data_IF_574221799153
#
_entry.id   IF_574221799153
#
_cell.length_a   1.000
_cell.length_b   1.000
_cell.length_c   1.000
_cell.angle_alpha   90.00
_cell.angle_beta   90.00
_cell.angle_gamma   90.00
#
_symmetry.space_group_name_H-M   'P 1'
#
loop_
_entity.id
_entity.type
_entity.pdbx_description
1 polymer ?
#
# COMPACT_ATOMS: atom_id res chain seq x y z
N UNK A 1 30.27 -51.44 1.53
CA UNK A 1 28.84 -50.89 0.91
C UNK A 1 29.64 -49.56 0.64
N UNK A 2 29.88 -48.83 -0.68
CA UNK A 2 30.94 -47.56 -0.92
C UNK A 2 29.23 -47.23 -1.37
N UNK A 3 29.36 -45.62 -0.31
CA UNK A 3 28.39 -44.58 -0.75
C UNK A 3 29.00 -44.05 -2.14
N UNK A 4 28.15 -44.23 -3.63
CA UNK A 4 28.56 -43.11 -4.40
C UNK A 4 27.84 -41.68 -4.30
N UNK A 5 29.15 -40.87 -3.54
CA UNK A 5 29.20 -39.41 -3.83
C UNK A 5 28.81 -39.11 -5.29
N UNK A 6 27.17 -39.31 -5.58
CA UNK A 6 26.88 -38.41 -6.70
C UNK A 6 27.16 -37.09 -6.47
N UNK A 7 27.66 -36.39 -7.41
CA UNK A 7 28.27 -35.09 -7.96
C UNK A 7 26.77 -34.08 -7.87
N UNK A 8 26.78 -33.60 -6.98
CA UNK A 8 25.62 -32.59 -6.48
C UNK A 8 26.12 -31.22 -7.17
N UNK A 9 27.33 -31.31 -8.19
CA UNK A 9 27.71 -29.94 -8.32
C UNK A 9 27.70 -29.29 -9.96
N UNK A 10 26.65 -30.34 -10.64
CA UNK A 10 26.65 -30.29 -12.07
C UNK A 10 25.26 -29.70 -12.97
N UNK A 11 24.22 -29.60 -12.25
CA UNK A 11 22.99 -28.99 -12.40
C UNK A 11 21.81 -27.50 -12.28
N UNK A 12 23.02 -26.73 -11.24
CA UNK A 12 22.21 -26.00 -10.89
C UNK A 12 23.11 -24.84 -11.60
N UNK A 13 22.79 -24.19 -13.40
CA UNK A 13 23.61 -23.18 -13.94
C UNK A 13 23.23 -22.22 -13.37
N UNK A 14 23.99 -21.76 -12.33
CA UNK A 14 24.36 -20.35 -12.26
C UNK A 14 24.13 -18.99 -13.04
N UNK A 15 24.76 -19.54 -14.04
CA UNK A 15 24.33 -19.01 -15.07
C UNK A 15 23.53 -18.49 -15.72
N UNK A 16 22.23 -19.14 -15.42
CA UNK A 16 20.98 -18.59 -15.97
C UNK A 16 20.19 -17.61 -15.33
N UNK A 17 20.04 -17.26 -13.97
CA UNK A 17 19.85 -16.59 -13.51
C UNK A 17 19.96 -15.03 -13.70
N UNK A 18 18.73 -14.21 -13.57
CA UNK A 18 19.00 -12.86 -14.56
C UNK A 18 18.19 -12.16 -13.09
N UNK A 19 18.59 -10.36 -13.35
CA UNK A 19 17.82 -9.98 -12.20
C UNK A 19 16.55 -9.92 -12.19
N UNK A 20 15.60 -10.52 -13.10
CA UNK A 20 14.50 -10.20 -13.06
C UNK A 20 14.26 -11.23 -11.93
N UNK A 21 14.83 -12.63 -12.02
CA UNK A 21 14.51 -14.08 -11.32
C UNK A 21 14.86 -13.17 -9.68
N UNK A 22 15.66 -12.71 -9.42
CA UNK A 22 15.82 -12.16 -8.14
C UNK A 22 14.63 -11.25 -7.77
N UNK A 23 14.71 -10.48 -8.55
CA UNK A 23 12.99 -9.16 -8.54
C UNK A 23 12.23 -10.01 -8.10
N UNK A 24 11.87 -10.78 -9.03
CA UNK A 24 10.44 -11.78 -9.26
C UNK A 24 10.57 -12.36 -6.99
N UNK A 25 12.15 -13.50 -6.88
CA UNK A 25 12.46 -13.63 -5.90
C UNK A 25 12.05 -13.01 -4.44
N UNK A 26 12.55 -11.73 -4.55
CA UNK A 26 12.11 -10.30 -3.31
C UNK A 26 10.78 -10.02 -3.64
N UNK A 27 10.00 -10.10 -4.69
CA UNK A 27 8.36 -9.57 -4.31
C UNK A 27 7.94 -10.93 -3.85
N UNK A 28 8.02 -12.13 -4.35
CA UNK A 28 7.38 -13.33 -3.05
C UNK A 28 7.82 -13.15 -1.95
N UNK A 29 8.98 -13.24 -1.37
CA UNK A 29 9.33 -12.91 -0.26
C UNK A 29 8.63 -11.66 0.69
N UNK A 30 8.26 -10.75 -0.05
CA UNK A 30 8.50 -9.30 0.28
C UNK A 30 6.70 -9.11 0.43
N UNK A 31 5.90 -9.33 -0.58
CA UNK A 31 4.50 -9.66 -0.40
C UNK A 31 3.85 -11.03 -0.64
N UNK A 32 4.25 -11.99 -0.65
CA UNK A 32 3.86 -13.11 -0.79
C UNK A 32 4.00 -13.36 -2.28
N UNK A 33 3.46 -15.03 -1.99
CA UNK A 33 2.44 -15.70 -3.54
C UNK A 33 1.52 -14.94 -4.16
N UNK A 34 1.66 -14.75 -5.77
CA UNK A 34 0.60 -14.12 -6.40
C UNK A 34 -0.95 -15.45 -6.80
N UNK A 35 -1.85 -14.60 -6.54
CA UNK A 35 -2.93 -15.59 -6.30
C UNK A 35 -3.66 -15.60 -7.79
N UNK A 36 -3.22 -15.30 -8.88
CA UNK A 36 -3.41 -14.92 -10.35
C UNK A 36 -5.13 -16.16 -10.46
N UNK A 37 -5.23 -17.27 -10.18
CA UNK A 37 -6.77 -18.03 -9.90
C UNK A 37 -7.62 -17.36 -9.35
N UNK A 38 -7.34 -16.21 -8.66
CA UNK A 38 -8.59 -15.98 -8.05
C UNK A 38 -9.48 -15.13 -9.11
N UNK A 39 -10.30 -15.21 -9.66
CA UNK A 39 -11.44 -14.61 -10.44
C UNK A 39 -11.88 -13.47 -9.27
N UNK A 40 -11.22 -11.87 -9.73
CA UNK A 40 -12.13 -10.86 -9.41
C UNK A 40 -13.05 -10.45 -10.65
N UNK A 41 -13.99 -9.76 -10.22
CA UNK A 41 -14.66 -8.99 -10.90
C UNK A 41 -14.50 -7.99 -11.26
N UNK A 42 -14.70 -6.91 -12.55
CA UNK A 42 -14.09 -6.03 -13.26
C UNK A 42 -14.92 -4.58 -12.25
N UNK A 43 -15.77 -4.89 -11.07
CA UNK A 43 -15.84 -3.56 -10.14
C UNK A 43 -15.04 -3.97 -8.75
N UNK A 44 -14.55 -4.96 -8.50
CA UNK A 44 -13.86 -5.31 -7.75
C UNK A 44 -12.36 -4.80 -7.76
N UNK A 45 -11.88 -5.45 -9.14
CA UNK A 45 -10.69 -4.70 -9.64
C UNK A 45 -10.51 -3.31 -9.91
N UNK A 46 -12.00 -2.58 -10.28
CA UNK A 46 -11.74 -1.07 -10.19
C UNK A 46 -11.41 -0.32 -8.91
N UNK A 47 -12.54 -0.89 -7.89
CA UNK A 47 -12.39 -1.12 -6.08
C UNK A 47 -11.10 -0.59 -5.88
N UNK A 48 -10.24 -2.55 -6.10
CA UNK A 48 -8.73 -1.84 -5.72
C UNK A 48 -8.17 -1.06 -6.11
N UNK A 49 -7.63 -0.63 -7.86
CA UNK A 49 -6.91 -0.11 -8.19
C UNK A 49 -7.01 1.50 -8.02
N UNK A 50 -8.18 1.91 -7.12
CA UNK A 50 -8.60 3.52 -6.56
C UNK A 50 -7.79 3.14 -5.12
N UNK A 51 -8.01 1.86 -4.67
CA UNK A 51 -7.60 2.09 -3.54
C UNK A 51 -6.17 1.91 -3.21
N UNK A 52 -5.88 1.33 -4.26
CA UNK A 52 -3.84 0.90 -3.97
C UNK A 52 -3.13 2.08 -4.43
N UNK A 53 -4.02 2.54 -6.02
CA UNK A 53 -3.81 4.10 -6.36
C UNK A 53 -3.81 5.11 -5.26
N UNK A 54 -4.82 5.28 -4.33
CA UNK A 54 -4.96 6.34 -3.26
C UNK A 54 -3.55 6.24 -1.99
N UNK A 55 -3.09 4.99 -1.88
CA UNK A 55 -1.80 4.78 -1.33
C UNK A 55 -0.74 5.18 -1.83
N UNK A 56 -0.50 5.35 -3.10
CA UNK A 56 0.52 5.44 -3.81
C UNK A 56 0.74 6.66 -4.05
N UNK A 57 -0.72 7.42 -4.25
CA UNK A 57 -0.83 8.73 -4.73
C UNK A 57 -0.09 9.97 -2.96
N UNK A 58 -1.09 9.33 -1.75
CA UNK A 58 -0.11 9.83 -0.81
C UNK A 58 1.06 9.98 -0.57
N UNK A 59 1.54 8.53 -0.58
CA UNK A 59 3.08 8.51 -0.60
C UNK A 59 3.86 8.99 -1.41
N UNK A 60 3.57 9.34 -2.43
CA UNK A 60 3.90 10.35 -3.32
C UNK A 60 4.04 11.61 -3.31
N UNK A 61 3.92 12.07 -2.13
CA UNK A 61 3.20 13.37 -1.87
C UNK A 61 3.44 13.92 -0.14
N UNK A 62 3.24 12.98 0.34
CA UNK A 62 3.90 13.03 1.96
C UNK A 62 5.51 13.18 2.38
N UNK A 63 5.42 14.42 3.50
CA UNK A 63 7.21 15.16 3.18
C UNK A 63 8.03 14.20 3.67
N UNK A 64 7.93 13.53 4.29
CA UNK A 64 8.74 12.40 4.88
C UNK A 64 8.44 10.71 4.82
N UNK A 65 8.81 9.68 3.99
CA UNK A 65 8.25 8.23 3.54
C UNK A 65 9.54 7.19 3.14
N UNK A 66 9.39 6.34 3.37
CA UNK A 66 9.78 5.18 2.34
C UNK A 66 9.77 5.57 0.60
N UNK A 67 10.52 5.62 0.19
CA UNK A 67 10.11 5.48 -1.71
C UNK A 67 9.11 4.57 -1.77
N UNK A 68 8.49 4.86 -2.85
CA UNK A 68 7.41 3.66 -3.29
C UNK A 68 8.18 2.87 -4.03
N UNK A 69 7.92 1.28 -3.76
CA UNK A 69 8.17 0.21 -4.90
C UNK A 69 8.10 -0.10 -5.83
N UNK A 70 6.31 -0.51 -5.49
CA UNK A 70 5.84 -1.34 -6.62
C UNK A 70 3.77 -0.83 -5.66
N UNK A 71 3.32 -1.03 -6.75
CA UNK A 71 1.80 -1.26 -6.27
C UNK A 71 1.31 -1.84 -7.37
N UNK A 72 0.67 -2.96 -7.02
CA UNK A 72 -0.28 -4.34 -7.66
C UNK A 72 -1.66 -4.51 -7.40
N UNK A 73 -2.62 -4.40 -8.52
CA UNK A 73 -3.80 -5.19 -7.99
C UNK A 73 -3.54 -6.75 -8.32
N UNK A 74 -2.57 -7.19 -8.76
CA UNK A 74 -2.80 -8.63 -8.35
C UNK A 74 -2.88 -9.56 -6.94
N UNK A 75 -4.00 -10.14 -6.61
CA UNK A 75 -3.95 -10.69 -5.21
C UNK A 75 -2.86 -11.93 -4.92
N UNK A 76 -2.28 -11.38 -3.77
CA UNK A 76 -1.20 -11.63 -2.81
C UNK A 76 -1.39 -11.82 -1.56
N UNK A 77 -1.10 -13.44 -1.05
CA UNK A 77 -1.76 -13.89 0.33
C UNK A 77 -3.00 -13.52 0.34
N UNK A 78 -3.34 -12.66 1.31
CA UNK A 78 -5.06 -12.19 1.53
C UNK A 78 -5.73 -10.71 1.45
N UNK A 79 -4.22 -10.79 0.71
CA UNK A 79 -4.73 -9.11 0.30
C UNK A 79 -4.61 -8.94 -1.28
N UNK A 80 -5.98 -8.22 -2.23
CA UNK A 80 -6.31 -7.96 -2.52
C UNK A 80 -5.54 -7.08 -4.14
N UNK A 81 -4.64 -6.22 -3.31
CA UNK A 81 -3.68 -5.31 -4.06
C UNK A 81 -2.54 -5.18 -3.04
N UNK A 82 -1.56 -4.29 -3.10
CA UNK A 82 -0.47 -4.49 -2.58
C UNK A 82 0.49 -3.23 -2.73
N UNK A 83 0.84 -2.22 -2.01
CA UNK A 83 1.08 -1.01 -2.33
C UNK A 83 2.32 -0.80 -1.13
N UNK A 84 3.55 -1.27 -2.22
CA UNK A 84 4.91 -1.40 -1.24
C UNK A 84 5.76 -0.33 -1.20
N UNK A 85 6.37 0.17 -0.47
CA UNK A 85 7.78 0.94 0.23
C UNK A 85 8.74 0.55 0.56
N UNK A 86 9.82 0.79 -0.08
CA UNK A 86 10.84 -0.34 0.16
C UNK A 86 11.68 1.05 0.57
N UNK A 87 12.33 0.97 1.37
CA UNK A 87 13.36 1.50 2.41
C UNK A 87 14.65 1.54 1.84
N UNK A 88 15.28 2.62 1.18
CA UNK A 88 16.77 2.42 0.51
C UNK A 88 18.02 1.81 1.88
N UNK A 89 17.87 2.10 3.03
CA UNK A 89 18.44 1.81 4.09
C UNK A 89 17.73 1.28 5.16
N UNK A 90 18.37 0.60 5.99
CA UNK A 90 17.69 -0.03 7.51
C UNK A 90 17.56 1.52 8.18
N UNK A 91 16.30 1.60 8.80
CA UNK A 91 15.77 2.59 9.92
C UNK A 91 16.04 2.18 11.12
N UNK A 92 17.04 2.66 12.22
CA UNK A 92 17.15 2.32 13.56
C UNK A 92 16.36 3.17 14.09
N UNK A 93 15.59 4.19 13.89
CA UNK A 93 14.42 5.00 14.67
C UNK A 93 13.81 5.46 13.20
N UNK A 94 12.35 6.04 13.85
CA UNK A 94 11.47 6.83 13.20
C UNK A 94 11.16 8.28 13.40
N UNK A 95 11.13 9.44 12.89
CA UNK A 95 10.97 10.40 13.31
C UNK A 95 9.35 10.58 13.36
N UNK A 96 8.76 11.41 14.22
CA UNK A 96 7.26 11.82 14.64
C UNK A 96 6.53 12.57 13.05
N UNK A 97 7.40 13.07 11.91
CA UNK A 97 6.86 13.60 11.16
C UNK A 97 6.96 11.84 9.94
N UNK A 98 7.58 11.17 10.25
CA UNK A 98 7.81 9.84 9.35
C UNK A 98 6.59 9.05 9.59
N UNK A 99 6.38 8.63 11.49
CA UNK A 99 4.64 8.34 11.94
C UNK A 99 3.66 8.85 10.80
N UNK A 100 3.58 10.29 10.84
CA UNK A 100 2.57 10.76 10.93
C UNK A 100 2.14 10.97 9.51
N UNK A 101 3.33 10.63 8.57
CA UNK A 101 3.35 10.53 6.74
C UNK A 101 2.91 9.57 6.93
N UNK A 102 3.11 8.05 7.18
CA UNK A 102 2.74 6.76 7.35
C UNK A 102 1.22 6.29 7.84
N UNK A 103 0.91 6.98 9.16
CA UNK A 103 -0.44 7.50 9.10
C UNK A 103 -1.49 7.96 8.19
N UNK A 104 -1.20 9.15 7.37
CA UNK A 104 -1.47 9.14 5.61
C UNK A 104 -1.83 8.27 5.18
N UNK A 105 -0.58 7.49 4.58
CA UNK A 105 -0.48 6.84 3.34
C UNK A 105 -1.39 5.64 3.76
N UNK A 106 -1.90 5.18 5.14
CA UNK A 106 -2.72 4.25 5.54
C UNK A 106 -4.16 4.59 4.86
N UNK A 107 -4.27 5.64 5.05
CA UNK A 107 -5.69 6.34 4.85
C UNK A 107 -6.09 6.54 3.46
N UNK A 108 -4.74 6.57 2.70
CA UNK A 108 -5.25 6.89 1.14
C UNK A 108 -5.95 5.82 0.39
N UNK A 109 -6.22 4.39 0.41
CA UNK A 109 -6.92 3.66 0.31
C UNK A 109 -8.76 4.35 0.78
N UNK A 110 -8.93 3.79 1.81
CA UNK A 110 -9.98 4.25 2.18
C UNK A 110 -10.54 5.47 1.72
N UNK A 111 -9.70 6.84 1.50
CA UNK A 111 -10.51 7.91 1.61
C UNK A 111 -10.06 7.81 -0.37
N UNK A 112 -9.92 7.32 -1.02
CA UNK A 112 -10.06 6.95 -2.58
C UNK A 112 -10.83 6.59 -2.69
N UNK A 113 -11.17 5.36 -2.07
CA UNK A 113 -13.12 4.86 -2.18
C UNK A 113 -13.44 5.89 -1.79
N UNK A 114 -13.72 6.59 -0.90
CA UNK A 114 -14.76 7.55 -0.77
C UNK A 114 -15.22 8.83 -1.52
N UNK A 115 -13.85 9.07 -2.14
CA UNK A 115 -14.05 10.06 -2.76
C UNK A 115 -14.60 9.91 -4.07
N UNK A 116 -14.12 8.37 -5.06
CA UNK A 116 -14.58 8.00 -5.69
C UNK A 116 -15.90 7.02 -6.15
N UNK A 117 -16.39 6.42 -4.86
CA UNK A 117 -17.68 5.71 -5.07
C UNK A 117 -18.35 6.05 -3.99
N UNK A 118 -17.91 6.65 -3.08
CA UNK A 118 -19.15 7.63 -2.16
C UNK A 118 -18.68 7.25 -0.90
N UNK A 119 -19.43 7.60 0.16
CA UNK A 119 -19.45 7.29 1.78
C UNK A 119 -20.08 6.18 1.83
N UNK A 120 -21.35 5.62 0.86
CA UNK A 120 -21.79 4.34 0.47
C UNK A 120 -21.65 3.22 0.53
N UNK A 121 -20.26 3.40 -0.40
CA UNK A 121 -19.70 2.38 -1.41
C UNK A 121 -18.15 1.73 -0.75
N UNK A 122 -18.10 2.42 0.38
CA UNK A 122 -16.83 2.33 1.07
C UNK A 122 -16.73 0.62 1.51
N UNK A 123 -15.55 -0.12 1.09
CA UNK A 123 -15.08 -1.74 1.59
C UNK A 123 -14.76 -1.87 2.75
N UNK A 124 -14.59 -3.08 3.08
CA UNK A 124 -13.63 -3.47 4.09
C UNK A 124 -12.39 -3.69 4.06
N UNK A 125 -11.94 -3.42 2.77
CA UNK A 125 -11.11 -3.77 2.34
C UNK A 125 -9.69 -2.97 2.83
N UNK A 126 -9.98 -1.52 3.59
CA UNK A 126 -9.21 -1.27 4.38
C UNK A 126 -8.94 -1.08 5.71
N UNK A 127 -9.75 -2.65 6.44
CA UNK A 127 -9.91 -3.08 7.59
C UNK A 127 -8.50 -3.44 8.31
N UNK A 128 -7.26 -3.88 7.41
CA UNK A 128 -5.98 -3.79 7.73
C UNK A 128 -4.96 -2.76 8.13
N UNK A 129 -5.52 -1.83 7.13
CA UNK A 129 -5.38 -0.37 7.12
C UNK A 129 -5.28 0.48 8.56
N UNK A 130 -6.38 0.71 8.65
CA UNK A 130 -7.38 0.89 9.97
C UNK A 130 -6.64 0.09 11.14
N UNK A 131 -6.14 -0.95 11.11
CA UNK A 131 -6.10 -1.48 12.37
C UNK A 131 -4.07 -1.25 12.70
N UNK A 132 -3.62 -1.20 11.60
CA UNK A 132 -2.01 -0.61 11.61
C UNK A 132 -2.55 1.19 11.87
N UNK A 133 -3.26 1.34 11.63
CA UNK A 133 -2.38 2.92 11.83
C UNK A 133 -3.32 3.27 13.26
N UNK A 134 -3.99 2.74 13.58
CA UNK A 134 -4.78 2.42 15.03
C UNK A 134 -3.75 1.95 16.27
N UNK A 135 -3.26 1.00 15.88
CA UNK A 135 -1.67 0.44 16.85
C UNK A 135 -0.35 1.30 16.64
N UNK A 136 -0.40 1.78 15.26
CA UNK A 136 0.73 2.86 15.20
C UNK A 136 0.07 4.14 16.00
N UNK A 137 -0.83 4.90 16.17
CA UNK A 137 -1.53 6.29 16.75
C UNK A 137 -1.37 5.80 17.87
N UNK A 138 -1.54 4.49 18.45
CA UNK A 138 -1.63 4.41 19.97
C UNK A 138 -0.27 4.25 20.74
N UNK A 139 0.84 3.50 19.88
CA UNK A 139 2.23 3.60 20.40
C UNK A 139 3.17 4.54 20.08
N UNK A 140 1.91 5.69 18.94
CA UNK A 140 3.25 7.12 19.24
C UNK A 140 2.53 7.64 20.59
N UNK A 141 1.37 7.80 20.73
CA UNK A 141 0.75 7.99 22.22
C UNK A 141 1.64 7.56 23.64
N UNK A 142 1.08 6.05 23.80
CA UNK A 142 1.59 5.41 25.08
C UNK A 142 2.53 4.68 25.31
N UNK A 143 3.46 4.70 24.00
CA UNK A 143 4.91 4.34 24.19
C UNK A 143 6.19 5.27 23.97
N UNK A 144 6.22 6.22 23.29
CA UNK A 144 7.07 7.07 22.00
C UNK A 144 6.99 8.38 23.07
N UNK A 145 5.87 8.65 23.37
CA UNK A 145 5.34 10.02 24.05
C UNK A 145 5.41 11.23 22.95
N UNK A 146 4.99 11.01 21.91
CA UNK A 146 4.78 11.82 20.73
C UNK A 146 3.15 12.80 21.22
N UNK A 147 2.60 12.75 22.49
CA UNK A 147 1.83 13.95 22.57
C UNK A 147 2.16 14.87 23.71
N UNK A 148 1.82 16.05 23.25
CA UNK A 148 1.82 17.33 24.13
C UNK A 148 1.27 17.42 25.37
N UNK A 149 -0.26 16.85 25.24
CA UNK A 149 -1.12 16.78 26.15
C UNK A 149 -0.32 15.31 27.51
N UNK A 150 0.09 14.56 27.22
CA UNK A 150 0.21 13.51 28.01
C UNK A 150 2.19 13.46 28.22
N UNK A 151 2.36 14.36 27.78
CA UNK A 151 4.01 14.24 28.08
C UNK A 151 4.71 12.81 27.54
N UNK A 152 6.25 13.32 27.91
CA UNK A 152 7.12 12.17 27.69
C UNK A 152 7.11 11.11 28.76
N UNK A 153 5.71 10.48 29.00
CA UNK A 153 5.32 9.73 29.93
C UNK A 153 5.60 7.90 29.19
N UNK A 154 5.46 7.16 29.53
CA UNK A 154 4.86 5.71 28.86
C UNK A 154 3.60 5.09 29.40
N UNK A 155 2.55 4.73 28.89
CA UNK A 155 1.41 4.31 29.60
C UNK A 155 1.40 2.90 29.29
N UNK A 156 2.49 2.62 28.22
CA UNK A 156 2.20 0.68 28.23
C UNK A 156 2.75 0.32 29.37
N UNK A 157 1.45 -0.85 29.37
CA UNK A 157 1.53 -1.65 30.46
C UNK A 157 2.58 -2.54 30.06
N UNK A 158 3.71 -2.84 31.03
CA UNK A 158 4.86 -3.67 30.80
C UNK A 158 4.39 -5.38 30.39
N UNK A 159 3.97 -5.99 28.72
CA UNK A 159 3.87 -6.99 28.75
C UNK A 159 4.93 -7.87 29.56
N UNK A 160 4.67 -8.20 31.05
CA UNK A 160 5.38 -9.31 31.58
C UNK A 160 4.82 -10.27 30.65
N UNK A 161 5.80 -11.42 30.33
CA UNK A 161 5.94 -12.68 29.83
C UNK A 161 4.78 -13.38 30.70
N UNK A 162 3.35 -14.23 30.30
CA UNK A 162 3.17 -14.86 30.84
C UNK A 162 3.45 -16.38 31.09
N UNK A 163 4.05 -16.15 32.07
CA UNK A 163 5.09 -17.86 32.13
C UNK A 163 3.94 -18.83 32.96
N UNK A 164 3.35 -19.81 32.12
CA UNK A 164 2.51 -20.62 33.06
C UNK A 164 0.82 -20.37 33.24
N UNK A 165 0.53 -20.06 32.32
CA UNK A 165 -1.25 -20.45 32.52
C UNK A 165 -2.27 -20.01 33.19
N UNK A 166 -1.94 -18.91 33.81
CA UNK A 166 -2.93 -17.69 34.84
C UNK A 166 -3.11 -16.56 33.60
N UNK A 167 -4.45 -16.28 33.74
CA UNK A 167 -4.96 -15.43 32.93
C UNK A 167 -4.81 -13.89 34.06
N UNK A 168 -3.72 -13.36 34.13
CA UNK A 168 -3.14 -12.30 34.80
C UNK A 168 -4.37 -11.14 34.40
N UNK A 169 -5.36 -10.91 35.15
CA UNK A 169 -6.41 -9.59 34.76
C UNK A 169 -5.33 -8.48 34.02
N UNK A 170 -5.31 -7.89 33.08
CA UNK A 170 -4.19 -6.86 32.98
C UNK A 170 -5.07 -5.71 33.63
N UNK A 171 -4.13 -5.41 34.48
CA UNK A 171 -4.78 -4.40 35.26
C UNK A 171 -4.01 -3.03 34.40
N UNK A 172 -5.11 -1.99 34.37
CA UNK A 172 -4.60 -0.83 33.71
C UNK A 172 -4.37 0.14 34.05
N UNK A 173 -2.68 0.55 33.99
CA UNK A 173 -2.16 0.99 35.33
C UNK A 173 -2.63 2.52 35.37
N UNK A 174 -3.78 2.72 34.65
CA UNK A 174 -3.88 4.59 34.18
C UNK A 174 -4.99 4.39 34.99
N UNK A 175 -5.13 5.90 35.01
CA UNK A 175 -6.53 6.22 35.76
C UNK A 175 -7.33 6.33 34.49
N UNK A 176 -8.62 6.22 34.86
CA UNK A 176 -10.14 6.68 33.50
C UNK A 176 -9.95 8.01 33.07
N UNK A 177 -9.29 9.00 33.82
CA UNK A 177 -8.84 10.62 33.07
C UNK A 177 -7.91 10.33 32.22
N UNK A 178 -6.95 10.08 32.05
CA UNK A 178 -5.61 9.82 31.26
C UNK A 178 -6.12 8.68 30.12
N UNK A 179 -7.09 7.47 30.49
CA UNK A 179 -7.53 6.65 29.42
C UNK A 179 -7.98 7.58 28.20
N UNK A 180 -9.01 7.90 28.63
CA UNK A 180 -9.45 9.28 27.56
C UNK A 180 -9.22 10.57 27.32
N UNK A 181 -7.90 10.51 27.71
CA UNK A 181 -7.03 11.88 27.27
C UNK A 181 -5.96 10.79 25.82
N UNK A 182 -5.47 9.26 26.81
CA UNK A 182 -5.35 8.99 25.46
C UNK A 182 -5.93 8.33 24.01
N UNK A 183 -7.43 7.73 24.69
CA UNK A 183 -8.49 7.47 23.55
C UNK A 183 -8.44 8.77 22.71
N UNK A 184 -8.66 10.49 23.15
CA UNK A 184 -8.70 11.64 22.26
C UNK A 184 -7.94 11.70 21.04
N UNK A 185 -6.57 11.34 21.77
CA UNK A 185 -4.98 11.82 21.20
C UNK A 185 -5.02 10.80 20.06
N UNK A 186 -5.33 10.41 20.36
CA UNK A 186 -5.12 8.92 18.89
C UNK A 186 -6.20 9.14 17.96
N UNK A 187 -7.27 9.05 18.54
CA UNK A 187 -8.32 10.05 17.42
C UNK A 187 -7.87 11.10 16.83
N UNK A 188 -7.52 12.23 17.27
CA UNK A 188 -7.12 13.50 16.99
C UNK A 188 -5.85 13.17 15.92
N UNK A 189 -4.73 11.78 16.10
CA UNK A 189 -3.84 11.51 15.26
C UNK A 189 -4.81 11.38 14.13
N UNK A 190 -5.84 10.20 13.52
CA UNK A 190 -6.26 9.48 13.20
C UNK A 190 -6.83 10.72 12.08
N UNK A 191 -8.07 11.25 12.91
CA UNK A 191 -8.69 12.77 11.87
C UNK A 191 -7.45 13.57 11.43
N UNK A 192 -5.83 13.88 12.04
CA UNK A 192 -5.29 14.46 11.01
C UNK A 192 -4.41 14.31 9.54
N UNK A 193 -4.56 12.35 9.92
CA UNK A 193 -4.06 11.71 8.76
C UNK A 193 -4.81 11.43 8.29
N UNK A 194 -6.49 11.31 8.01
CA UNK A 194 -7.19 11.45 6.98
C UNK A 194 -7.33 12.45 6.35
N UNK A 195 -7.32 14.09 7.48
CA UNK A 195 -7.55 15.18 6.50
C UNK A 195 -6.31 15.57 5.54
N UNK A 196 -5.04 14.56 6.28
CA UNK A 196 -4.19 15.07 5.37
C UNK A 196 -3.85 14.27 3.78
N UNK A 197 -4.49 12.99 3.97
CA UNK A 197 -4.69 11.92 2.81
C UNK A 197 -6.13 12.76 1.83
N UNK A 198 -7.29 13.19 2.56
CA UNK A 198 -8.33 13.65 1.50
C UNK A 198 -7.59 15.05 1.16
N UNK A 199 -6.69 15.73 1.74
CA UNK A 199 -6.49 17.25 0.64
C UNK A 199 -5.98 16.65 -0.08
N UNK A 200 -4.82 15.96 0.13
CA UNK A 200 -3.81 15.32 -1.22
C UNK A 200 -4.54 14.66 -2.62
N UNK A 201 -5.28 14.01 -2.04
CA UNK A 201 -6.63 13.19 -3.34
C UNK A 201 -7.23 13.82 -3.82
N UNK A 202 -7.43 15.21 -3.16
CA UNK A 202 -8.85 16.03 -3.82
C UNK A 202 -7.50 16.76 -4.64
N UNK A 203 -6.88 17.36 -4.07
CA UNK A 203 -5.47 18.40 -5.04
C UNK A 203 -5.21 17.34 -6.54
N UNK A 204 -5.11 16.06 -5.97
CA UNK A 204 -4.11 15.40 -7.52
C UNK A 204 -5.36 14.60 -8.13
N UNK A 205 -6.59 14.65 -7.85
CA UNK A 205 -7.56 14.16 -8.33
C UNK A 205 -7.45 13.24 -9.73
N UNK A 206 -6.93 14.45 -10.95
CA UNK A 206 -6.80 13.52 -11.92
C UNK A 206 -5.87 12.92 -12.08
N UNK A 207 -4.49 12.82 -11.35
CA UNK A 207 -3.24 11.65 -11.05
C UNK A 207 -4.18 10.60 -10.39
N UNK A 208 -4.79 10.25 -9.46
CA UNK A 208 -5.70 9.20 -8.94
C UNK A 208 -6.28 8.54 -9.85
N UNK A 209 -6.73 9.20 -11.22
CA UNK A 209 -7.78 8.65 -12.02
C UNK A 209 -6.74 7.95 -13.20
N UNK A 210 -5.98 8.56 -13.23
CA UNK A 210 -4.60 8.59 -13.90
C UNK A 210 -3.62 6.88 -14.01
N UNK A 211 -3.38 7.18 -12.51
CA UNK A 211 -2.36 5.66 -11.56
C UNK A 211 -4.10 4.49 -11.65
N UNK A 212 -4.83 4.91 -11.11
CA UNK A 212 -5.91 3.85 -10.91
C UNK A 212 -5.96 3.14 -12.39
N UNK A 213 -6.82 4.12 -13.45
CA UNK A 213 -6.40 3.18 -15.47
C UNK A 213 -4.87 2.53 -15.50
N UNK A 214 -4.11 3.08 -15.49
CA UNK A 214 -2.71 2.26 -15.28
C UNK A 214 -2.81 1.07 -14.86
N UNK A 215 -3.01 1.15 -13.52
CA UNK A 215 -3.37 -0.35 -12.82
C UNK A 215 -4.40 -1.26 -13.07
N UNK A 216 -5.34 -1.08 -13.89
CA UNK A 216 -6.19 -1.81 -14.63
C UNK A 216 -5.69 -2.24 -16.00
N UNK A 217 -4.99 -1.38 -16.50
CA UNK A 217 -4.34 -2.31 -17.70
C UNK A 217 -2.99 -2.79 -17.67
N UNK A 218 -2.58 -2.26 -16.72
CA UNK A 218 -0.82 -3.42 -16.76
C UNK A 218 -0.63 -3.78 -15.40
N UNK A 219 -1.63 -4.46 -14.57
CA UNK A 219 -1.78 -4.77 -13.17
C UNK A 219 -0.72 -4.45 -11.88
N UNK A 220 0.33 -3.87 -12.48
CA UNK A 220 1.50 -3.56 -11.20
C UNK A 220 2.05 -2.70 -11.98
N UNK A 221 2.66 -1.52 -11.42
CA UNK A 221 3.23 -0.62 -11.38
C UNK A 221 4.59 -0.48 -10.46
N UNK A 222 6.18 -0.08 -11.12
CA UNK A 222 7.01 0.53 -10.34
C UNK A 222 6.72 2.20 -10.39
N UNK A 223 7.69 2.20 -9.41
CA UNK A 223 7.85 3.70 -8.76
C UNK A 223 8.07 4.76 -10.18
N UNK A 224 9.14 4.12 -11.05
CA UNK A 224 9.84 4.81 -12.12
C UNK A 224 8.54 4.86 -13.70
N UNK A 225 7.60 3.78 -13.32
CA UNK A 225 6.45 4.01 -14.47
C UNK A 225 5.48 4.99 -13.64
N UNK A 226 5.07 4.72 -12.65
CA UNK A 226 4.38 5.95 -11.83
C UNK A 226 4.60 7.28 -12.34
N UNK A 227 6.02 7.66 -11.75
CA UNK A 227 6.24 8.77 -12.30
C UNK A 227 6.35 9.08 -13.84
N UNK A 228 6.36 8.45 -14.88
CA UNK A 228 6.31 8.08 -16.56
C UNK A 228 4.95 8.34 -16.68
N UNK A 229 3.69 7.77 -16.07
CA UNK A 229 2.49 8.07 -16.91
C UNK A 229 2.02 9.25 -15.84
N UNK A 230 2.52 9.74 -14.53
CA UNK A 230 2.29 11.39 -14.51
C UNK A 230 2.61 12.80 -14.93
N UNK A 231 3.98 12.36 -16.06
CA UNK A 231 4.48 13.27 -16.82
C UNK A 231 3.79 13.14 -18.31
N UNK A 232 2.80 11.74 -18.31
CA UNK A 232 2.38 11.74 -19.87
C UNK A 232 3.44 11.13 -20.68
N UNK A 233 4.20 10.42 -19.95
CA UNK A 233 5.44 9.55 -20.81
C UNK A 233 4.93 8.10 -21.01
N UNK A 234 4.37 7.64 -22.09
CA UNK A 234 4.72 6.10 -21.86
C UNK A 234 5.61 5.38 -20.79
N UNK A 235 4.90 3.74 -20.51
CA UNK A 235 5.65 2.96 -20.01
C UNK A 235 6.60 2.18 -21.27
N UNK A 236 7.74 2.15 -21.39
CA UNK A 236 8.06 1.24 -21.89
C UNK A 236 8.58 -0.40 -21.27
N UNK A 237 8.14 -1.11 -21.36
CA UNK A 237 8.70 -2.22 -20.64
C UNK A 237 9.54 -3.10 -21.73
N UNK A 238 10.83 -3.49 -20.95
CA UNK A 238 11.85 -4.27 -22.67
C UNK A 238 11.17 -5.92 -22.62
N UNK A 239 11.01 -6.18 -23.36
CA UNK A 239 10.84 -7.49 -23.36
C UNK A 239 11.13 -8.80 -22.71
N UNK A 240 12.69 -8.50 -22.67
CA UNK A 240 13.53 -9.26 -21.64
C UNK A 240 13.42 -9.54 -20.13
N UNK A 241 12.43 -8.81 -19.81
CA UNK A 241 12.97 -8.98 -17.89
C UNK A 241 11.54 -9.09 -17.66
N UNK A 242 10.43 -9.75 -17.55
CA UNK A 242 9.22 -10.14 -17.27
C UNK A 242 8.34 -11.24 -16.99
N UNK A 243 8.68 -12.31 -17.90
CA UNK A 243 8.10 -13.39 -17.66
C UNK A 243 8.65 -14.13 -17.07
N UNK A 244 7.73 -14.59 -15.89
CA UNK A 244 7.85 -15.68 -15.11
C UNK A 244 7.38 -16.78 -15.63
N UNK A 245 8.29 -18.12 -15.82
CA UNK A 245 8.27 -19.34 -16.10
C UNK A 245 6.78 -20.15 -16.92
N UNK A 246 6.00 -19.13 -17.40
CA UNK A 246 4.65 -19.37 -17.54
C UNK A 246 3.57 -19.01 -18.54
N UNK A 247 4.57 -17.93 -18.76
CA UNK A 247 3.53 -16.81 -19.75
C UNK A 247 4.00 -16.56 -21.47
N UNK A 248 4.30 -17.43 -21.92
CA UNK A 248 5.07 -17.70 -22.72
C UNK A 248 3.81 -17.39 -24.65
N UNK A 249 2.76 -16.84 -24.10
CA UNK A 249 1.42 -16.72 -24.86
C UNK A 249 0.62 -15.12 -24.88
N UNK A 250 1.68 -13.90 -24.47
CA UNK A 250 1.45 -12.84 -24.80
C UNK A 250 2.04 -12.05 -25.73
N UNK A 251 1.77 -12.16 -27.39
CA UNK A 251 2.44 -11.33 -28.00
C UNK A 251 1.67 -10.08 -27.52
N UNK A 252 2.90 -9.11 -27.74
CA UNK A 252 2.65 -7.46 -28.34
C UNK A 252 1.34 -6.32 -28.63
N UNK A 253 0.84 -6.35 -27.71
CA UNK A 253 0.34 -4.82 -28.29
C UNK A 253 0.96 -3.50 -27.68
N UNK A 254 1.68 -2.78 -28.44
CA UNK A 254 2.28 -1.12 -28.38
C UNK A 254 1.32 -0.67 -28.80
N UNK A 255 0.62 -0.10 -27.95
CA UNK A 255 -0.69 0.83 -27.91
C UNK A 255 -0.09 2.22 -28.27
N UNK A 256 0.16 2.86 -29.22
CA UNK A 256 0.20 4.24 -29.36
C UNK A 256 -1.15 4.89 -29.43
N UNK A 257 -1.02 5.09 -27.62
CA UNK A 257 -2.10 6.50 -26.90
C UNK A 257 -2.09 7.79 -27.62
N UNK A 258 -1.84 8.61 -28.30
CA UNK A 258 -1.65 9.93 -29.03
C UNK A 258 -2.99 10.67 -29.22
N UNK A 259 -4.20 9.76 -28.74
CA UNK A 259 -5.65 10.29 -29.81
C UNK A 259 -6.89 9.96 -29.20
N UNK A 260 -7.03 9.47 -28.22
CA UNK A 260 -8.34 9.33 -27.27
C UNK A 260 -8.51 9.84 -25.70
N UNK A 261 -7.47 10.93 -25.42
CA UNK A 261 -7.61 11.96 -23.50
C UNK A 261 -8.65 13.00 -24.23
N UNK A 262 -8.92 13.33 -25.48
CA UNK A 262 -10.10 14.57 -25.64
C UNK A 262 -11.67 13.88 -25.34
N UNK A 263 -11.59 12.91 -25.88
CA UNK A 263 -13.03 12.67 -25.96
C UNK A 263 -13.78 12.02 -24.91
N UNK A 264 -13.07 11.97 -23.49
CA UNK A 264 -13.92 11.34 -22.58
C UNK A 264 -14.16 12.64 -21.40
N UNK A 265 -13.65 13.63 -21.46
CA UNK A 265 -14.19 15.03 -20.77
C UNK A 265 -15.37 15.97 -21.18
N UNK A 266 -15.86 15.26 -22.11
CA UNK A 266 -17.40 16.07 -22.76
C UNK A 266 -18.62 14.73 -22.48
N UNK A 267 -18.49 13.93 -21.46
CA UNK A 267 -19.79 12.85 -20.98
C UNK A 267 -19.73 12.68 -20.21
N UNK A 268 -19.08 12.94 -18.63
CA UNK A 268 -19.23 13.18 -17.47
C UNK A 268 -19.92 14.44 -17.30
N UNK A 269 -19.25 15.60 -17.68
CA UNK A 269 -20.13 16.88 -17.26
C UNK A 269 -21.87 16.84 -17.68
N UNK A 270 -22.31 16.28 -18.60
CA UNK A 270 -23.58 16.20 -19.06
C UNK A 270 -24.47 15.02 -18.17
N UNK A 271 -23.79 14.40 -17.17
CA UNK A 271 -24.32 13.67 -16.42
C UNK A 271 -25.00 14.38 -15.30
N UNK A 272 -24.31 15.33 -14.81
CA UNK A 272 -24.31 16.28 -13.34
C UNK A 272 -25.44 17.35 -14.09
N UNK A 273 -25.55 17.83 -15.13
CA UNK A 273 -26.85 18.75 -15.18
C UNK A 273 -28.17 18.51 -15.40
N UNK A 274 -28.39 17.21 -15.42
CA UNK A 274 -29.80 16.31 -15.56
C UNK A 274 -30.44 16.19 -13.95
N UNK A 275 -29.88 16.44 -12.87
CA UNK A 275 -30.18 15.96 -11.95
C UNK A 275 -30.08 17.35 -10.91
N UNK A 276 -29.73 18.72 -11.35
CA UNK A 276 -30.34 20.15 -10.40
C UNK A 276 -31.80 20.66 -10.96
#
# INVERSE_FOLDING_TARGET
YEISTRDWSSDVCSSDLTMADFEYAKDKVLMGTERRSMAMTDEEKKLTAYHEAGHALVALHVPKTDPLHKVTIIPRGRALGVTMQLPERDHLSHTKLFLESRLAILFGGRIAEELIFGPENVTTGAASDIQVATQMARGMITAYGMSDKLGRVRYQANEQEVFLGHAVTQTQNVSEATAQIIDQEVRRLIEEAEGHAKRILTEHLDDLHTIAKALLEYETLSNDEIGNILRGEPIVRDETGGAGPGDRRRRLRVVHHAGRVAAWRHRDLRARRLQA
#
